data_IF_127155555747
#
_entry.id   IF_127155555747
#
_cell.length_a   1.000
_cell.length_b   1.000
_cell.length_c   1.000
_cell.angle_alpha   90.00
_cell.angle_beta   90.00
_cell.angle_gamma   90.00
#
_symmetry.space_group_name_H-M   'P 1'
#
loop_
_entity.id
_entity.type
_entity.pdbx_description
1 polymer ?
#
# COMPACT_ATOMS: atom_id res chain seq x y z
N UNK A 1 -5.20 -10.96 -5.64
CA UNK A 1 -4.87 -9.87 -5.89
C UNK A 1 -3.82 -9.18 -5.00
N UNK A 2 -2.91 -8.94 -4.85
CA UNK A 2 -2.71 -7.50 -4.22
C UNK A 2 -2.29 -6.03 -4.67
N UNK A 3 -2.30 -4.95 -4.17
CA UNK A 3 -2.66 -3.91 -4.64
C UNK A 3 -1.01 -2.98 -5.36
N UNK A 4 -1.24 -2.73 -6.39
CA UNK A 4 -0.08 -2.20 -7.19
C UNK A 4 0.03 -1.01 -6.71
N UNK A 5 1.26 -0.36 -7.62
CA UNK A 5 1.82 1.28 -6.83
C UNK A 5 0.92 1.76 -7.15
N UNK A 6 0.56 3.26 -6.08
CA UNK A 6 -0.49 4.02 -6.30
C UNK A 6 -2.10 3.69 -6.43
N UNK A 7 -2.50 2.07 -6.14
CA UNK A 7 -3.58 1.77 -5.70
C UNK A 7 -3.72 2.27 -4.41
N UNK A 8 -4.89 2.28 -3.97
CA UNK A 8 -5.57 3.06 -2.61
C UNK A 8 -5.81 1.84 -1.88
N UNK A 9 -5.45 2.03 -0.72
CA UNK A 9 -4.96 0.08 0.07
C UNK A 9 -5.61 1.32 1.03
N UNK A 10 -5.53 0.19 2.81
CA UNK A 10 -6.47 0.44 4.04
C UNK A 10 -5.07 0.10 4.92
N UNK A 11 -4.89 1.30 5.50
CA UNK A 11 -3.63 1.13 6.50
C UNK A 11 -3.54 -0.05 7.58
N UNK A 12 -4.85 -0.43 7.91
CA UNK A 12 -5.44 -1.58 8.86
C UNK A 12 -5.26 -3.04 8.36
N UNK A 13 -5.82 -2.56 7.14
CA UNK A 13 -5.76 -4.15 6.36
C UNK A 13 -4.62 -4.05 4.93
N UNK A 14 -3.44 -3.67 4.82
CA UNK A 14 -2.57 -3.69 4.24
C UNK A 14 -2.64 -4.64 3.04
N UNK A 15 -3.25 -4.95 1.77
CA UNK A 15 -2.81 -5.46 0.52
C UNK A 15 -2.18 -5.16 -0.72
N UNK A 16 -1.21 -4.28 -0.23
CA UNK A 16 -0.01 -4.04 -1.30
C UNK A 16 0.75 -5.06 -1.91
N UNK A 17 1.67 -5.32 -2.84
CA UNK A 17 2.19 -6.16 -3.46
C UNK A 17 3.52 -6.22 -2.55
N UNK A 18 4.24 -7.10 -2.32
CA UNK A 18 5.51 -6.84 -2.50
C UNK A 18 6.33 -5.84 -2.50
N UNK A 19 6.97 -5.15 -1.94
CA UNK A 19 7.71 -4.24 -1.82
C UNK A 19 7.16 -2.56 -1.47
N UNK A 20 5.80 -3.07 -1.42
CA UNK A 20 5.09 -2.09 -1.27
C UNK A 20 4.08 -1.73 0.26
N UNK A 21 4.16 -0.68 0.68
CA UNK A 21 3.41 -0.36 1.93
C UNK A 21 2.21 0.53 1.93
N UNK A 22 1.39 0.58 2.82
CA UNK A 22 0.20 0.82 3.03
C UNK A 22 0.46 2.29 4.12
N UNK A 23 0.15 3.57 4.05
CA UNK A 23 0.50 4.14 6.00
C UNK A 23 -0.34 4.90 5.61
N UNK A 24 -0.76 5.42 6.83
CA UNK A 24 -2.18 6.20 7.05
C UNK A 24 -2.21 7.25 7.11
N UNK A 25 -1.09 7.82 6.72
CA UNK A 25 -0.77 9.44 6.10
C UNK A 25 -0.89 9.31 4.51
N UNK A 26 -0.30 8.39 3.45
CA UNK A 26 -0.37 7.93 2.66
C UNK A 26 -1.62 6.73 2.47
N UNK A 27 -2.61 6.86 1.63
CA UNK A 27 -3.56 5.49 1.75
C UNK A 27 -3.93 5.03 0.41
N UNK A 28 -2.35 4.81 -0.01
CA UNK A 28 -1.95 4.03 -1.01
C UNK A 28 -0.65 3.57 -1.36
N UNK A 29 -0.50 2.55 -2.06
CA UNK A 29 0.26 1.78 -2.07
C UNK A 29 1.53 2.00 -2.77
N UNK A 30 2.82 2.29 -2.03
CA UNK A 30 4.21 2.62 -1.78
C UNK A 30 4.99 2.70 -1.75
N UNK A 31 6.13 2.26 -2.41
CA UNK A 31 7.76 1.68 -2.12
C UNK A 31 7.73 2.30 -0.55
N UNK A 32 7.97 0.87 0.21
CA UNK A 32 9.01 1.73 1.90
C UNK A 32 10.30 1.96 1.34
N UNK A 33 10.13 3.18 1.54
CA UNK A 33 11.64 3.85 1.07
C UNK A 33 12.01 4.41 2.58
#
# INVERSE_FOLDING_TARGET
>A
DCLGWFSGCDPNNNKCCEGYVCHWKYPWCRYDL
#
